data_IF_457430781391
#
_entry.id   IF_457430781391
#
_cell.length_a   1.000
_cell.length_b   1.000
_cell.length_c   1.000
_cell.angle_alpha   90.00
_cell.angle_beta   90.00
_cell.angle_gamma   90.00
#
_symmetry.space_group_name_H-M   'P 1'
#
loop_
_entity.id
_entity.type
_entity.pdbx_description
1 polymer ?
#
# COMPACT_ATOMS: atom_id res chain seq x y z
N UNK A 1 3.78 8.23 3.29
CA UNK A 1 5.10 7.98 4.64
C UNK A 1 4.59 6.99 5.55
N UNK A 2 4.43 6.23 6.42
CA UNK A 2 3.88 5.90 7.51
C UNK A 2 4.66 6.06 8.81
N UNK A 3 4.51 5.10 9.71
CA UNK A 3 5.96 5.32 10.70
C UNK A 3 5.33 5.84 12.02
N UNK A 4 6.11 5.84 13.48
CA UNK A 4 5.83 6.33 14.62
C UNK A 4 6.29 7.97 14.53
N UNK A 5 6.78 8.58 14.45
CA UNK A 5 6.93 9.89 14.41
C UNK A 5 6.70 10.78 13.56
N UNK A 6 7.13 10.89 12.01
CA UNK A 6 6.57 11.40 11.17
C UNK A 6 4.83 11.68 10.49
N UNK A 7 4.43 10.50 10.90
CA UNK A 7 2.99 10.40 10.50
C UNK A 7 2.48 11.59 11.87
N UNK A 8 2.76 11.87 13.13
CA UNK A 8 1.98 11.75 14.06
C UNK A 8 3.03 13.22 14.68
N UNK A 9 3.98 13.60 14.47
CA UNK A 9 4.42 14.58 15.48
C UNK A 9 4.17 16.31 14.71
N UNK A 10 4.58 16.13 13.57
CA UNK A 10 3.61 17.15 12.55
C UNK A 10 2.47 18.05 13.29
N UNK A 11 1.62 16.87 13.52
CA UNK A 11 0.46 17.31 13.80
C UNK A 11 0.28 18.17 15.00
N UNK A 12 0.90 17.74 16.18
CA UNK A 12 1.26 18.26 17.30
C UNK A 12 1.31 19.48 16.96
N UNK A 13 2.95 19.88 16.10
CA UNK A 13 2.77 21.13 15.76
C UNK A 13 1.93 22.39 15.30
N UNK A 14 0.89 21.65 14.29
CA UNK A 14 0.15 21.86 13.62
C UNK A 14 -0.52 22.44 14.82
N UNK A 15 -1.32 21.36 15.52
CA UNK A 15 -2.09 22.18 16.56
C UNK A 15 -1.69 23.19 17.72
N UNK A 16 -0.50 23.63 17.99
CA UNK A 16 0.12 24.15 18.30
C UNK A 16 0.53 25.53 18.20
N UNK A 17 0.70 25.28 16.82
CA UNK A 17 0.86 26.75 15.52
C UNK A 17 -0.62 27.32 15.62
N UNK A 18 -1.70 26.82 16.00
CA UNK A 18 -2.75 26.97 15.76
C UNK A 18 -3.72 27.94 17.05
N UNK A 19 -3.45 27.40 18.15
CA UNK A 19 -3.36 27.95 19.60
C UNK A 19 -3.26 29.39 19.38
N UNK A 20 -1.61 29.62 18.77
CA UNK A 20 -1.26 30.91 18.77
C UNK A 20 -1.36 32.09 18.00
N UNK A 21 -2.65 31.45 17.04
CA UNK A 21 -3.08 32.18 15.98
C UNK A 21 -2.69 31.73 14.61
N UNK A 22 -1.45 31.20 14.52
CA UNK A 22 -0.57 30.50 13.47
C UNK A 22 -1.20 29.53 12.56
N UNK A 23 -1.45 29.96 11.14
CA UNK A 23 -2.28 28.75 10.20
C UNK A 23 -1.16 28.46 9.59
N UNK A 24 -0.50 27.20 9.98
CA UNK A 24 0.88 26.36 9.51
C UNK A 24 0.10 26.00 8.18
N UNK A 25 0.23 26.32 6.90
CA UNK A 25 -0.82 25.92 5.61
C UNK A 25 0.16 25.08 5.18
N UNK A 26 1.35 25.08 4.52
CA UNK A 26 2.29 24.65 4.29
C UNK A 26 2.27 22.98 4.33
N UNK A 27 2.81 23.12 6.03
CA UNK A 27 2.57 21.90 6.74
C UNK A 27 0.80 20.71 6.62
N UNK A 28 -0.06 21.24 7.00
CA UNK A 28 -1.27 21.03 6.57
C UNK A 28 -1.24 20.58 5.39
N UNK A 29 -0.81 21.29 4.35
CA UNK A 29 -1.33 20.71 2.83
C UNK A 29 -0.24 19.34 2.51
N UNK A 30 1.10 19.39 3.42
CA UNK A 30 1.97 18.68 2.63
C UNK A 30 1.58 17.36 3.43
N UNK A 31 0.81 17.57 4.82
CA UNK A 31 0.24 15.97 5.72
C UNK A 31 -0.93 15.67 4.65
N UNK A 32 -1.86 16.76 4.42
CA UNK A 32 -3.10 15.89 3.86
C UNK A 32 -2.53 15.18 2.30
N UNK A 33 -1.78 15.76 1.90
CA UNK A 33 -0.72 15.13 0.82
C UNK A 33 -0.61 14.00 0.95
N UNK A 34 0.16 13.74 1.54
CA UNK A 34 1.12 12.58 2.21
C UNK A 34 -0.42 11.36 2.80
N UNK A 35 -1.29 11.74 3.50
CA UNK A 35 -2.57 11.02 4.05
C UNK A 35 -3.04 10.85 2.93
N UNK A 36 -3.27 11.21 1.82
CA UNK A 36 -3.92 11.33 0.58
C UNK A 36 -3.36 9.32 -0.30
N UNK A 37 -1.96 9.57 -0.19
CA UNK A 37 -1.04 9.26 -0.59
C UNK A 37 -1.46 7.46 -1.02
N UNK A 38 -2.57 6.86 -0.15
CA UNK A 38 -3.00 5.34 0.19
C UNK A 38 -3.85 4.97 -1.21
N UNK A 39 -5.04 6.13 -1.17
CA UNK A 39 -6.18 6.23 -1.96
C UNK A 39 -5.73 6.58 -3.38
N UNK A 40 -4.70 7.66 -3.66
CA UNK A 40 -4.03 7.90 -4.65
C UNK A 40 -3.43 6.71 -5.36
N UNK A 41 -2.75 5.97 -4.84
CA UNK A 41 -2.45 4.43 -5.14
C UNK A 41 -3.47 3.69 -5.61
N UNK A 42 -4.54 3.42 -4.81
CA UNK A 42 -5.43 2.48 -5.09
C UNK A 42 -5.90 2.96 -6.46
N UNK A 43 -6.64 4.04 -6.27
CA UNK A 43 -7.50 4.93 -7.38
C UNK A 43 -6.48 4.32 -8.78
N UNK A 44 -5.00 5.00 -8.70
CA UNK A 44 -4.35 5.04 -10.00
C UNK A 44 -4.10 2.97 -10.04
N UNK A 45 -3.88 1.92 -9.14
CA UNK A 45 -4.22 0.96 -9.60
C UNK A 45 -5.76 0.34 -10.85
N UNK A 46 -6.74 1.15 -9.94
CA UNK A 46 -8.44 0.63 -10.46
C UNK A 46 -8.19 1.62 -11.98
N UNK A 47 -7.41 2.55 -12.28
CA UNK A 47 -7.55 3.11 -13.38
C UNK A 47 -6.69 2.43 -14.56
N UNK A 48 -5.89 1.86 -14.12
CA UNK A 48 -4.40 1.38 -14.93
C UNK A 48 -5.63 -0.08 -15.14
N UNK A 49 -6.28 -0.70 -14.17
CA UNK A 49 -7.09 -2.31 -14.61
C UNK A 49 -8.12 -1.24 -15.51
N UNK A 50 -8.93 -0.30 -15.28
CA UNK A 50 -10.15 -0.17 -16.41
C UNK A 50 -9.81 -0.23 -17.59
N UNK A 51 -8.32 0.90 -18.27
CA UNK A 51 -7.67 0.99 -19.83
C UNK A 51 -7.58 -0.22 -19.65
N UNK A 52 -7.42 -1.36 -19.47
CA UNK A 52 -7.17 -2.71 -19.64
C UNK A 52 -8.70 -3.57 -19.72
N UNK A 53 -9.83 -3.16 -19.66
CA UNK A 53 -10.32 -4.12 -20.06
C UNK A 53 -10.79 -4.83 -18.44
N UNK A 54 -10.24 -4.81 -17.39
CA UNK A 54 -10.64 -5.37 -16.28
C UNK A 54 -11.45 -4.67 -15.44
N UNK A 55 -12.43 -5.85 -15.32
CA UNK A 55 -13.39 -5.34 -14.01
C UNK A 55 -12.76 -5.35 -12.50
N UNK A 56 -13.02 -4.51 -12.21
CA UNK A 56 -12.21 -4.23 -10.61
C UNK A 56 -13.40 -5.08 -9.76
N UNK A 57 -14.39 -5.12 -9.64
CA UNK A 57 -15.57 -6.10 -9.41
C UNK A 57 -14.88 -7.81 -9.40
N UNK A 58 -15.17 -8.01 -8.21
CA UNK A 58 -14.25 -9.67 -7.87
C UNK A 58 -12.81 -9.53 -8.73
N UNK A 59 -12.25 -9.27 -8.52
CA UNK A 59 -10.63 -9.24 -9.45
C UNK A 59 -9.83 -9.79 -8.35
N UNK A 60 -8.91 -10.29 -8.32
CA UNK A 60 -7.91 -10.98 -7.57
C UNK A 60 -6.70 -10.06 -7.80
N UNK A 61 -6.36 -9.28 -6.35
CA UNK A 61 -5.09 -8.29 -6.25
C UNK A 61 -4.30 -8.99 -5.29
N UNK A 62 -3.31 -8.52 -5.63
CA UNK A 62 -2.17 -8.80 -4.88
C UNK A 62 -1.48 -7.74 -4.19
N UNK A 63 -1.59 -7.33 -2.83
CA UNK A 63 -0.62 -5.92 -2.63
C UNK A 63 0.49 -6.85 -1.54
N UNK A 64 2.04 -6.17 -2.13
CA UNK A 64 3.15 -6.71 -2.00
C UNK A 64 4.11 -5.24 -1.05
N UNK A 65 4.04 -6.01 0.20
CA UNK A 65 4.31 -5.20 1.60
C UNK A 65 3.18 -4.35 2.39
N UNK A 66 3.32 -4.80 3.68
CA UNK A 66 2.57 -3.55 4.47
C UNK A 66 3.25 -3.33 5.71
N UNK A 67 4.34 -3.24 6.04
CA UNK A 67 5.06 -2.35 6.71
C UNK A 67 5.48 -1.30 6.22
N UNK A 68 5.77 -0.17 7.11
CA UNK A 68 5.84 1.41 6.87
C UNK A 68 7.08 1.41 6.10
N UNK A 69 7.63 1.01 6.05
CA UNK A 69 9.00 1.11 4.97
C UNK A 69 9.61 -0.31 4.74
N UNK A 70 10.66 -0.08 3.90
CA UNK A 70 11.21 -1.47 3.40
C UNK A 70 12.27 -1.80 4.63
N UNK A 71 12.60 -3.64 4.28
CA UNK A 71 13.64 -3.97 5.19
C UNK A 71 13.00 -4.24 6.52
N UNK A 72 11.83 -3.88 6.82
CA UNK A 72 11.37 -3.02 8.53
C UNK A 72 10.43 -3.87 9.22
N UNK A 73 9.75 -4.82 10.46
CA UNK A 73 9.21 -5.37 10.58
C UNK A 73 8.07 -4.54 11.31
N UNK A 74 7.97 -3.09 11.30
CA UNK A 74 7.23 -1.92 12.14
C UNK A 74 5.79 -1.48 11.09
N UNK A 75 4.68 -2.11 11.75
CA UNK A 75 3.42 -1.88 10.55
C UNK A 75 2.65 -0.69 11.22
N UNK A 76 3.24 0.03 12.53
CA UNK A 76 2.74 0.94 12.93
C UNK A 76 2.72 2.12 11.72
N UNK A 77 1.11 2.67 11.79
CA UNK A 77 0.51 4.03 10.88
C UNK A 77 1.10 3.66 9.22
N UNK A 78 1.46 2.22 9.26
CA UNK A 78 1.37 1.69 7.71
C UNK A 78 0.23 2.83 6.55
N UNK A 79 0.95 3.69 5.39
CA UNK A 79 0.19 3.64 4.66
C UNK A 79 -1.11 2.72 3.98
N UNK A 80 0.03 1.55 3.94
CA UNK A 80 -1.19 0.32 3.09
C UNK A 80 -2.15 -0.30 3.35
N UNK A 81 -3.05 0.24 4.34
CA UNK A 81 -4.04 -0.16 5.18
C UNK A 81 -5.18 0.85 4.27
N UNK A 82 -4.42 1.89 4.06
CA UNK A 82 -5.83 2.72 3.26
C UNK A 82 -5.54 2.19 1.72
N UNK A 83 -4.70 1.88 1.19
CA UNK A 83 -4.79 0.67 -0.06
C UNK A 83 -5.82 -0.18 -0.22
N UNK A 84 -5.60 -0.66 1.19
CA UNK A 84 -6.43 -1.66 1.29
C UNK A 84 -8.21 -2.11 1.45
N UNK A 85 -8.02 -0.79 2.23
CA UNK A 85 -9.19 0.14 2.90
C UNK A 85 -10.32 0.46 1.50
N UNK A 86 -9.53 1.27 0.51
CA UNK A 86 -10.06 1.78 -0.68
C UNK A 86 -10.28 0.81 -1.86
N UNK A 87 -9.22 -0.18 -1.82
CA UNK A 87 -9.53 -1.69 -2.91
C UNK A 87 -10.49 -2.32 -2.32
N UNK A 88 -11.00 -2.56 -1.15
CA UNK A 88 -12.15 -3.06 -0.54
C UNK A 88 -13.42 -2.78 -0.56
N UNK A 89 -13.07 -1.72 -0.90
CA UNK A 89 -14.50 -1.17 -1.58
C UNK A 89 -15.27 -2.13 -2.91
N UNK A 90 -14.49 -2.01 -3.64
CA UNK A 90 -14.50 -3.11 -5.33
C UNK A 90 -14.96 -4.29 -4.96
N UNK A 91 -13.96 -5.00 -4.30
CA UNK A 91 -13.43 -6.69 -3.91
C UNK A 91 -13.14 -6.87 -2.83
N UNK A 92 -13.82 -7.87 -2.65
CA UNK A 92 -12.80 -9.02 -1.49
C UNK A 92 -12.03 -9.97 -1.66
N UNK A 93 -11.75 -9.44 -3.08
CA UNK A 93 -10.69 -10.55 -3.62
C UNK A 93 -8.55 -10.41 -3.32
N UNK A 94 -8.94 -9.63 -2.15
CA UNK A 94 -7.50 -9.12 -1.59
C UNK A 94 -6.39 -10.12 -0.51
N UNK A 95 -5.16 -9.91 -1.76
CA UNK A 95 -4.20 -10.74 -1.23
C UNK A 95 -3.33 -10.30 -0.36
N UNK A 96 -2.60 -9.70 0.91
CA UNK A 96 -1.32 -9.72 1.15
C UNK A 96 -0.49 -10.28 2.16
N UNK A 97 1.09 -10.15 1.17
CA UNK A 97 2.06 -10.58 1.14
C UNK A 97 3.24 -10.10 2.04
N UNK A 98 3.42 -10.20 2.94
CA UNK A 98 4.90 -9.08 3.37
C UNK A 98 5.88 -10.06 4.39
N UNK A 99 6.73 -9.98 3.63
CA UNK A 99 8.09 -11.09 4.28
C UNK A 99 8.91 -11.11 5.70
N UNK A 100 8.55 -9.52 6.40
CA UNK A 100 8.93 -9.13 7.65
C UNK A 100 7.81 -8.53 8.56
N UNK A 101 6.72 -8.50 7.96
CA UNK A 101 5.57 -8.22 9.06
C UNK A 101 5.39 -9.44 9.67
N UNK A 102 4.81 -8.83 11.07
CA UNK A 102 4.52 -9.65 12.21
C UNK A 102 2.89 -10.08 11.83
N UNK A 103 2.05 -10.63 11.39
CA UNK A 103 1.04 -11.31 11.16
C UNK A 103 0.07 -11.23 11.85
N UNK A 104 0.38 -11.40 13.15
CA UNK A 104 -0.58 -11.87 14.12
C UNK A 104 -0.73 -10.28 14.79
N UNK A 105 -0.18 -9.71 14.70
CA UNK A 105 0.23 -7.98 14.88
C UNK A 105 -0.89 -7.15 13.96
N UNK A 106 -0.33 -7.67 12.80
CA UNK A 106 -1.29 -6.88 11.53
C UNK A 106 -2.62 -7.23 11.72
N UNK A 107 -2.82 -8.20 12.18
CA UNK A 107 -4.39 -8.75 12.23
C UNK A 107 -5.19 -8.06 13.41
N UNK A 108 -4.48 -8.00 14.47
CA UNK A 108 -5.35 -7.58 15.72
C UNK A 108 -5.08 -5.95 15.58
N UNK A 109 -4.10 -5.13 14.83
CA UNK A 109 -4.40 -4.02 14.72
C UNK A 109 -5.16 -3.22 13.84
N UNK A 110 -5.32 -3.87 12.52
CA UNK A 110 -5.91 -3.65 11.18
C UNK A 110 -7.07 -4.62 10.84
N UNK A 111 -7.01 -5.93 11.27
CA UNK A 111 -8.38 -6.83 10.56
C UNK A 111 -7.93 -7.50 9.62
N UNK A 112 -6.55 -7.09 9.40
CA UNK A 112 -6.23 -7.49 7.94
C UNK A 112 -4.82 -9.02 7.81
N UNK A 113 -5.48 -9.77 7.28
CA UNK A 113 -5.03 -11.18 7.31
C UNK A 113 -3.71 -11.33 6.08
N UNK A 114 -2.65 -11.23 6.70
CA UNK A 114 -0.57 -11.66 5.87
C UNK A 114 -1.10 -12.74 5.50
N UNK A 115 -0.52 -12.90 4.71
CA UNK A 115 -0.50 -14.76 4.18
C UNK A 115 1.34 -15.02 4.49
N UNK A 116 1.56 -15.99 5.31
CA UNK A 116 3.13 -15.83 5.69
C UNK A 116 3.63 -16.68 3.99
N UNK A 117 3.52 -16.81 3.09
CA UNK A 117 4.27 -17.17 2.38
C UNK A 117 3.62 -16.90 0.82
N UNK A 118 4.54 -16.57 -0.23
CA UNK A 118 4.03 -15.36 -1.26
C UNK A 118 2.97 -16.77 -2.14
N UNK A 119 1.69 -16.55 -2.47
CA UNK A 119 0.66 -17.49 -3.09
C UNK A 119 1.01 -17.45 -4.46
N UNK A 120 1.94 -18.60 -4.97
CA UNK A 120 2.84 -18.80 -5.90
C UNK A 120 1.67 -18.94 -7.55
N UNK A 121 0.76 -20.02 -6.93
CA UNK A 121 -0.49 -20.66 -7.39
C UNK A 121 -1.16 -19.93 -7.75
N UNK A 122 -2.08 -18.82 -7.28
CA UNK A 122 -2.97 -18.03 -7.79
C UNK A 122 -2.26 -16.95 -8.75
N UNK A 123 -3.46 -16.79 -9.90
CA UNK A 123 -2.93 -15.47 -10.52
C UNK A 123 -4.08 -13.98 -10.46
N UNK A 124 -2.57 -12.96 -10.42
CA UNK A 124 -3.63 -11.48 -10.08
C UNK A 124 -4.00 -11.24 -10.93
N UNK A 125 -5.01 -10.21 -11.19
CA UNK A 125 -5.44 -9.32 -12.14
C UNK A 125 -4.73 -7.82 -11.83
N UNK A 126 -4.33 -7.50 -10.81
CA UNK A 126 -3.27 -6.53 -10.31
C UNK A 126 -2.29 -7.17 -9.08
N UNK A 127 -1.51 -6.48 -9.31
CA UNK A 127 -0.07 -6.71 -8.47
C UNK A 127 -0.06 -4.97 -7.91
N UNK A 128 0.06 -4.94 -6.48
CA UNK A 128 0.81 -3.29 -5.81
C UNK A 128 1.70 -3.91 -5.38
N UNK A 129 3.25 -3.22 -5.78
CA UNK A 129 4.52 -2.88 -4.79
C UNK A 129 4.06 -1.90 -4.40
N UNK A 130 3.83 -1.78 -3.27
CA UNK A 130 3.63 -0.82 -1.94
C UNK A 130 5.07 -0.85 -0.96
N UNK A 131 5.58 -1.71 -0.76
CA UNK A 131 6.32 -1.50 -0.36
C UNK A 131 7.64 -2.56 -0.62
N UNK A 132 9.04 -1.83 -1.04
CA UNK A 132 10.28 -2.52 -1.72
C UNK A 132 11.06 -3.27 -0.69
N UNK A 133 10.96 -3.96 -0.78
CA UNK A 133 11.89 -5.45 0.45
C UNK A 133 12.85 -5.57 -0.62
N UNK A 134 13.89 -5.91 -0.33
CA UNK A 134 14.81 -6.79 -1.08
C UNK A 134 14.66 -7.96 -1.92
N UNK A 135 13.57 -8.69 -1.08
CA UNK A 135 12.94 -10.22 -1.44
C UNK A 135 11.73 -10.34 -2.73
N UNK A 136 11.18 -8.69 -2.74
CA UNK A 136 10.76 -8.97 -3.81
C UNK A 136 11.49 -8.48 -5.18
N UNK A 137 12.84 -8.11 -5.12
CA UNK A 137 13.48 -8.11 -6.80
C UNK A 137 13.96 -9.38 -7.04
N UNK A 138 13.55 -10.19 -6.54
CA UNK A 138 13.78 -11.54 -7.29
C UNK A 138 12.51 -12.35 -7.93
N UNK A 139 11.20 -11.99 -7.47
CA UNK A 139 10.21 -12.32 -7.50
C UNK A 139 9.57 -12.42 -9.39
N UNK A 140 9.69 -13.44 -9.60
CA UNK A 140 8.91 -13.49 -11.25
C UNK A 140 7.32 -13.39 -11.59
N UNK A 141 7.50 -12.32 -12.02
CA UNK A 141 6.05 -11.63 -11.92
C UNK A 141 5.33 -12.11 -12.82
N UNK A 142 5.62 -12.63 -14.13
CA UNK A 142 4.79 -13.32 -15.05
C UNK A 142 4.36 -14.58 -14.60
N UNK A 143 4.74 -15.50 -13.42
CA UNK A 143 3.95 -16.80 -12.70
C UNK A 143 2.85 -16.08 -12.05
N UNK A 144 3.17 -15.04 -11.38
CA UNK A 144 1.91 -13.95 -10.89
C UNK A 144 0.98 -13.47 -11.09
N UNK A 145 1.18 -12.68 -12.48
CA UNK A 145 0.08 -11.98 -12.84
C UNK A 145 -0.76 -12.97 -14.37
N UNK A 146 -1.78 -12.29 -14.42
CA UNK A 146 -2.78 -12.83 -15.62
C UNK A 146 -2.06 -12.06 -16.82
N UNK A 147 -2.24 -12.50 -18.61
CA UNK A 147 -1.74 -12.26 -19.28
C UNK A 147 -1.70 -10.21 -19.74
N UNK A 148 -3.14 -10.05 -19.45
CA UNK A 148 -3.13 -8.46 -19.26
C UNK A 148 -3.27 -8.13 -18.02
N UNK A 149 -2.68 -8.32 -16.97
CA UNK A 149 -2.89 -7.90 -15.50
C UNK A 149 -1.94 -6.36 -15.22
N UNK A 150 -2.25 -5.53 -14.06
CA UNK A 150 -1.65 -5.07 -14.02
C UNK A 150 -0.38 -4.61 -12.97
N UNK A 151 0.54 -4.25 -12.99
CA UNK A 151 1.64 -4.32 -11.89
C UNK A 151 1.76 -2.67 -11.38
N UNK A 152 1.42 -2.36 -10.70
CA UNK A 152 1.24 -1.47 -10.09
C UNK A 152 2.56 -0.73 -8.69
N UNK A 153 3.91 -0.16 -9.52
CA UNK A 153 4.87 0.05 -8.18
C UNK A 153 5.00 1.57 -8.00
N UNK A 154 4.41 1.14 -6.58
CA UNK A 154 4.22 3.04 -5.86
C UNK A 154 5.79 3.72 -5.30
N UNK A 155 6.99 2.44 -5.38
CA UNK A 155 7.96 2.97 -5.41
C UNK A 155 8.65 3.05 -6.49
N UNK A 156 9.19 2.99 -8.07
CA UNK A 156 9.83 2.41 -8.74
C UNK A 156 10.62 2.04 -8.04
N UNK A 157 10.35 0.55 -8.12
CA UNK A 157 11.80 -0.61 -7.27
C UNK A 157 11.92 -1.49 -8.47
N UNK A 158 10.78 -1.75 -9.53
CA UNK A 158 11.24 -2.86 -10.47
C UNK A 158 12.01 -2.40 -11.66
N UNK A 159 11.75 -1.14 -12.35
CA UNK A 159 13.00 -0.61 -12.69
C UNK A 159 13.19 -0.90 -14.16
N UNK A 160 12.14 -1.53 -14.99
CA UNK A 160 11.99 -1.54 -16.02
C UNK A 160 12.47 -3.80 -16.44
N UNK A 161 12.08 -3.89 -15.19
CA UNK A 161 11.84 -5.32 -14.88
C UNK A 161 10.21 -6.07 -14.87
N UNK A 162 10.01 -5.23 -15.56
CA UNK A 162 8.47 -5.68 -16.21
C UNK A 162 8.30 -5.79 -17.56
#
# INVERSE_FOLDING_TARGET
>A
VGGHCISVDPYYLIQKAQVYGVLPRIMSSARRLNDGMGDYVANQTIKCMNKKGIMVKDANILILGITFKENCPDVRNTKVVDIYSTLSEYTSNITVFDPWADTEKVKKEYGIIVCESLPETKKYDAIILAVSHKQFANIDWRKLIITHGVVYDAKGFLDGRL
#
